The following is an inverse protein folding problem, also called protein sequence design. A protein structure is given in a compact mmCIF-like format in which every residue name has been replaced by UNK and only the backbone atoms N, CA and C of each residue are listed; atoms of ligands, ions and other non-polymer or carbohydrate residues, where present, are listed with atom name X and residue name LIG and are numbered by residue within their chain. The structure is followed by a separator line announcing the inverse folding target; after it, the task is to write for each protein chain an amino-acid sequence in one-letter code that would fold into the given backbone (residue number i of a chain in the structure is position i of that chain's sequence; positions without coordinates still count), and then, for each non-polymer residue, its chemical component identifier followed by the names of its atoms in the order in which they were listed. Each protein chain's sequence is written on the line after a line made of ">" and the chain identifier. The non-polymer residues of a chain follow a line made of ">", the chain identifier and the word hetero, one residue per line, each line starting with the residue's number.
data_IF_459231733999
#
_entry.id   IF_459231733999
#
_cell.length_a   1.000
_cell.length_b   1.000
_cell.length_c   1.000
_cell.angle_alpha   90.00
_cell.angle_beta   90.00
_cell.angle_gamma   90.00
#
_symmetry.space_group_name_H-M   'P 1'
#
loop_
_entity.id
_entity.type
_entity.pdbx_description
1 polymer ?
#
# COMPACT_ATOMS: atom_id res chain seq x y z
N UNK A 1 -15.42 1.82 21.04
CA UNK A 1 -14.07 1.40 20.57
C UNK A 1 -14.23 0.56 18.82
N UNK A 2 -14.51 1.28 18.13
CA UNK A 2 -14.77 0.56 16.58
C UNK A 2 -13.11 0.05 16.62
N UNK A 3 -12.86 -0.88 16.00
CA UNK A 3 -11.67 -1.18 14.91
C UNK A 3 -11.02 -0.39 14.12
N UNK A 4 -9.74 -0.16 13.64
CA UNK A 4 -9.56 0.27 12.64
C UNK A 4 -9.88 -0.58 11.86
N UNK A 5 -10.67 -0.10 10.54
CA UNK A 5 -11.04 -0.54 9.51
C UNK A 5 -9.92 0.11 8.21
N UNK A 6 -9.38 -0.63 7.71
CA UNK A 6 -8.58 -0.86 6.24
C UNK A 6 -9.80 -1.55 5.49
N UNK A 7 -9.27 -1.16 4.23
CA UNK A 7 -10.56 -2.14 3.42
C UNK A 7 -9.50 -3.20 2.75
N UNK A 8 -10.08 -4.45 2.86
CA UNK A 8 -9.14 -5.68 2.98
C UNK A 8 -8.94 -5.76 1.59
N UNK A 9 -9.45 -5.48 0.74
CA UNK A 9 -8.35 -5.74 -0.73
C UNK A 9 -8.52 -4.47 -1.11
N UNK A 10 -7.95 -3.66 -1.69
CA UNK A 10 -7.77 -2.33 -2.64
C UNK A 10 -6.72 -2.77 -3.64
N UNK A 11 -7.17 -1.77 -4.86
CA UNK A 11 -6.26 -1.74 -6.06
C UNK A 11 -6.10 -0.39 -6.76
N UNK A 12 -4.73 -0.59 -7.22
CA UNK A 12 -4.24 0.93 -8.11
C UNK A 12 -3.35 0.52 -9.36
N UNK A 13 -3.60 1.14 -10.14
CA UNK A 13 -2.70 1.26 -11.61
C UNK A 13 -1.96 2.44 -11.46
N UNK A 14 -0.49 1.85 -11.60
CA UNK A 14 0.84 2.90 -12.03
C UNK A 14 0.96 2.78 -13.00
N UNK A 15 2.04 3.74 -14.03
CA UNK A 15 3.03 3.58 -15.01
C UNK A 15 3.85 3.20 -14.39
N UNK A 16 5.09 2.51 -15.41
CA UNK A 16 6.51 1.82 -15.16
C UNK A 16 7.14 3.83 -15.04
N UNK A 17 7.73 3.28 -13.84
CA UNK A 17 8.43 4.34 -12.67
C UNK A 17 7.80 5.34 -12.22
N UNK A 18 6.19 5.29 -12.43
CA UNK A 18 5.32 5.99 -11.45
C UNK A 18 5.44 5.86 -10.24
N UNK A 19 5.54 6.85 -9.21
CA UNK A 19 5.80 6.68 -7.71
C UNK A 19 4.67 7.52 -6.97
N UNK A 20 3.90 6.64 -6.30
CA UNK A 20 3.13 7.24 -5.50
C UNK A 20 3.18 7.23 -3.98
N UNK A 21 2.29 8.42 -3.12
CA UNK A 21 2.42 8.35 -2.08
C UNK A 21 1.03 8.09 -1.58
N UNK A 22 0.49 6.87 0.00
CA UNK A 22 -0.71 6.87 -0.21
C UNK A 22 -1.25 7.69 1.38
N UNK A 23 -2.06 8.23 1.52
CA UNK A 23 -1.77 8.69 3.36
C UNK A 23 -2.95 7.62 3.91
N UNK A 24 -2.12 6.82 4.61
CA UNK A 24 -3.38 5.76 5.28
C UNK A 24 -4.60 6.51 6.18
N UNK A 25 -4.67 7.76 6.31
CA UNK A 25 -5.70 8.23 7.40
C UNK A 25 -6.96 8.54 6.37
N UNK A 26 -6.70 9.02 5.18
CA UNK A 26 -8.00 8.76 4.40
C UNK A 26 -8.42 7.47 4.52
N UNK A 27 -7.75 6.47 4.30
CA UNK A 27 -8.26 5.13 3.90
C UNK A 27 -8.95 4.50 5.26
N UNK A 28 -8.18 4.41 6.54
CA UNK A 28 -8.82 4.24 8.13
C UNK A 28 -9.75 5.58 8.19
N UNK A 29 -10.95 4.60 7.81
CA UNK A 29 -12.58 5.42 7.99
C UNK A 29 -12.83 5.54 9.77
N UNK A 30 -13.08 5.05 10.76
CA UNK A 30 -13.52 4.35 11.84
C UNK A 30 -12.41 3.74 12.57
N UNK A 31 -11.39 4.36 12.74
CA UNK A 31 -10.55 4.11 14.34
C UNK A 31 -11.12 5.51 15.56
N UNK A 32 -11.15 5.09 16.78
CA UNK A 32 -11.47 6.60 17.79
C UNK A 32 -9.87 6.28 17.92
N UNK A 33 -8.90 5.96 17.16
CA UNK A 33 -7.97 5.94 18.01
C UNK A 33 -6.89 6.94 17.05
N UNK A 34 -5.94 8.01 17.66
CA UNK A 34 -4.80 8.71 17.13
C UNK A 34 -4.06 7.84 15.98
N UNK A 35 -3.67 8.22 14.68
CA UNK A 35 -2.65 7.52 13.93
C UNK A 35 -1.36 7.41 14.44
N UNK A 36 -0.77 8.47 15.12
CA UNK A 36 0.14 7.09 16.26
C UNK A 36 0.24 6.40 17.11
N UNK A 37 -0.70 5.81 17.07
CA UNK A 37 -1.10 4.38 17.72
C UNK A 37 -1.02 3.29 17.05
N UNK A 38 -0.75 3.33 15.83
CA UNK A 38 -0.63 2.36 14.61
C UNK A 38 0.78 2.07 14.33
N UNK A 39 1.50 0.25 14.53
CA UNK A 39 2.51 -0.23 13.75
C UNK A 39 2.06 -0.88 12.84
N UNK A 40 2.53 -0.43 11.41
CA UNK A 40 2.54 -0.78 10.53
C UNK A 40 3.87 -1.29 9.74
N UNK A 41 3.23 -2.81 9.25
CA UNK A 41 4.43 -3.31 8.69
C UNK A 41 3.84 -3.54 7.08
N UNK A 42 4.90 -3.33 6.90
CA UNK A 42 4.70 -3.47 5.20
C UNK A 42 5.90 -4.54 4.20
N UNK A 43 5.73 -5.90 3.99
CA UNK A 43 6.72 -7.04 3.71
C UNK A 43 7.23 -7.00 2.36
N UNK A 44 6.68 -6.00 1.38
CA UNK A 44 6.98 -5.67 -0.30
C UNK A 44 8.33 -4.94 -0.30
N UNK A 45 8.97 -5.43 -1.10
CA UNK A 45 10.04 -4.62 -1.60
C UNK A 45 9.79 -3.47 -2.46
N UNK A 46 8.97 -3.01 -3.42
CA UNK A 46 8.11 -2.16 -3.71
C UNK A 46 7.67 -1.02 -3.34
N UNK A 47 7.38 -1.30 -1.68
CA UNK A 47 6.41 -0.58 -1.30
C UNK A 47 7.29 -0.45 0.31
N UNK A 48 6.99 1.10 1.10
CA UNK A 48 7.73 1.37 2.13
C UNK A 48 7.05 2.48 2.74
N UNK A 49 6.58 2.06 4.09
CA UNK A 49 5.99 3.32 5.27
C UNK A 49 6.87 4.05 6.11
N UNK A 50 6.18 5.39 5.87
CA UNK A 50 7.02 6.75 6.39
C UNK A 50 5.58 7.50 6.83
N UNK A 51 5.24 6.91 7.85
CA UNK A 51 4.09 7.47 8.71
C UNK A 51 4.21 8.86 8.22
N UNK A 52 2.52 8.82 8.07
CA UNK A 52 1.53 8.04 7.95
C UNK A 52 1.57 7.90 6.67
N UNK A 53 2.45 7.64 5.35
CA UNK A 53 2.46 7.25 4.37
C UNK A 53 2.85 6.00 3.68
N UNK A 54 2.25 5.46 2.93
CA UNK A 54 2.62 4.33 2.12
C UNK A 54 3.57 4.75 0.58
N UNK A 55 4.28 4.77 0.68
CA UNK A 55 5.03 4.73 -0.54
C UNK A 55 5.19 3.90 -1.29
N UNK A 56 4.63 4.01 -2.90
CA UNK A 56 4.86 2.56 -3.39
C UNK A 56 6.01 3.22 -4.83
N UNK A 57 6.87 2.45 -4.87
CA UNK A 57 7.99 2.90 -5.87
C UNK A 57 8.36 1.48 -6.20
N UNK A 58 7.49 0.93 -7.25
CA UNK A 58 7.73 0.09 -8.09
C UNK A 58 9.05 0.14 -9.14
N UNK A 59 9.90 -0.98 -9.36
CA UNK A 59 10.68 -0.75 -10.51
C UNK A 59 10.54 -0.43 -11.72
N UNK A 60 11.00 0.37 -12.83
CA UNK A 60 10.66 0.58 -14.16
C UNK A 60 10.73 -1.02 -14.61
N UNK A 61 10.16 -0.95 -15.44
CA UNK A 61 9.41 -2.33 -16.11
C UNK A 61 8.66 -2.27 -17.74
N UNK A 62 8.76 -3.11 -18.81
CA UNK A 62 8.66 -2.95 -19.98
C UNK A 62 7.22 -3.42 -20.28
N UNK A 63 7.08 -4.67 -19.24
CA UNK A 63 5.84 -5.72 -19.22
C UNK A 63 5.14 -5.33 -18.07
N UNK A 64 4.01 -5.53 -18.28
CA UNK A 64 2.67 -5.44 -17.21
C UNK A 64 3.24 -6.28 -15.96
N UNK A 65 3.09 -5.49 -15.21
CA UNK A 65 3.37 -6.33 -13.44
C UNK A 65 2.46 -6.35 -12.54
N UNK A 66 1.91 -7.28 -11.59
CA UNK A 66 1.45 -7.04 -10.52
C UNK A 66 2.03 -7.48 -8.83
N UNK A 67 2.21 -6.58 -8.46
CA UNK A 67 2.37 -6.65 -6.88
C UNK A 67 0.88 -6.36 -5.95
N UNK A 68 1.77 -7.26 -5.00
CA UNK A 68 0.49 -7.59 -3.29
C UNK A 68 1.57 -7.29 -2.68
N UNK A 69 0.84 -6.41 -2.08
CA UNK A 69 1.77 -5.69 -0.86
C UNK A 69 0.71 -5.96 -0.06
N UNK A 70 1.45 -6.69 1.16
CA UNK A 70 0.30 -7.19 2.36
C UNK A 70 0.71 -5.96 3.80
N UNK A 71 0.11 -5.22 3.88
CA UNK A 71 -0.52 -4.23 5.31
C UNK A 71 -0.47 -4.70 6.31
N UNK A 72 0.18 -4.55 7.49
CA UNK A 72 -0.53 -5.47 8.36
C UNK A 72 -0.66 -3.98 9.63
N UNK A 73 -1.80 -3.80 9.87
CA UNK A 73 -1.46 -2.86 11.01
C UNK A 73 -1.59 -3.30 12.78
N UNK A 74 -0.91 -2.75 13.50
CA UNK A 74 -1.34 -3.13 14.86
C UNK A 74 -2.13 -2.08 15.93
N UNK A 75 -2.97 -1.75 16.48
CA UNK A 75 -3.66 -1.31 17.49
C UNK A 75 -3.69 -2.15 18.79
N UNK A 76 -2.99 -1.95 19.82
CA UNK A 76 -3.16 -2.45 20.80
C UNK A 76 -3.02 -3.87 20.63
N UNK A 77 -4.54 -4.11 21.40
CA UNK A 77 -4.56 -5.94 20.70
C UNK A 77 -5.21 -6.52 19.30
N UNK A 78 -5.67 -5.18 18.80
CA UNK A 78 -6.22 -5.44 17.30
C UNK A 78 -5.37 -5.61 16.52
N UNK A 79 -5.50 -6.75 15.57
CA UNK A 79 -4.63 -6.82 13.74
C UNK A 79 -5.67 -6.96 12.98
N UNK A 80 -5.11 -5.75 12.06
CA UNK A 80 -5.93 -6.00 10.67
C UNK A 80 -5.00 -6.09 9.73
N UNK A 81 -5.45 -7.16 8.85
CA UNK A 81 -4.84 -7.17 7.34
C UNK A 81 -6.12 -6.66 6.20
N UNK A 82 -4.50 -6.31 5.73
CA UNK A 82 -5.00 -5.74 3.79
C UNK A 82 -3.99 -6.03 2.98
N UNK A 83 -5.01 -5.90 1.94
CA UNK A 83 -3.80 -6.25 0.67
C UNK A 83 -3.91 -5.50 -0.35
N UNK A 84 -3.01 -4.51 -0.76
CA UNK A 84 -3.01 -3.86 -1.86
C UNK A 84 -2.27 -4.39 -3.32
N UNK A 85 -3.22 -4.43 -3.94
CA UNK A 85 -2.55 -4.69 -5.14
C UNK A 85 -2.12 -3.74 -5.94
N UNK A 86 -1.35 -4.00 -6.60
CA UNK A 86 -0.82 -2.96 -7.62
C UNK A 86 -0.28 -3.18 -9.18
N UNK A 87 -1.40 -2.70 -10.25
CA UNK A 87 -0.98 -2.93 -11.42
C UNK A 87 -0.21 -1.91 -12.05
N UNK A 88 1.62 -2.18 -12.20
CA UNK A 88 2.08 -1.52 -13.26
C UNK A 88 2.13 -1.80 -14.59
N UNK A 89 1.95 -0.43 -15.44
CA UNK A 89 1.75 -0.67 -16.77
C UNK A 89 2.61 -0.89 -17.52
N UNK A 90 3.47 -1.59 -17.87
CA UNK A 90 4.77 -1.74 -18.74
C UNK A 90 4.40 -0.77 -20.07
N UNK A 91 6.31 0.16 -19.91
CA UNK A 91 6.42 1.32 -20.95
C UNK A 91 5.98 0.29 -22.49
N UNK A 92 5.95 -0.71 -22.76
CA UNK A 92 5.56 -1.24 -23.89
C UNK A 92 6.77 -1.90 -24.97
N UNK A 93 7.85 -0.86 -25.13
CA UNK A 93 8.90 -0.80 -25.82
C UNK A 93 9.99 -2.11 -25.52
N UNK A 94 9.62 -3.05 -26.05
CA UNK A 94 10.69 -3.80 -25.96
C UNK A 94 11.59 -4.15 -26.91
N UNK A 95 12.84 -4.12 -26.71
CA UNK A 95 14.35 -3.73 -28.28
C UNK A 95 13.71 -4.50 -29.59
N UNK A 96 13.56 -3.36 -30.49
CA UNK A 96 13.07 -3.45 -31.38
C UNK A 96 14.36 -4.28 -32.62
#
# INVERSE_FOLDING_TARGET
>A
MTPPSLPQEWNITLQAGQNISIDLRDIITDSDTPFEGFEINVTDSVASYDSPYLNVTPPPTINDEVYHISITVVEGEHLVHSTLTVHVRGTGEGPE
#
